data_IF_514718139218
#
_entry.id   IF_514718139218
#
_cell.length_a   1.000
_cell.length_b   1.000
_cell.length_c   1.000
_cell.angle_alpha   90.00
_cell.angle_beta   90.00
_cell.angle_gamma   90.00
#
_symmetry.space_group_name_H-M   'P 1'
#
loop_
_entity.id
_entity.type
_entity.pdbx_description
1 polymer ?
#
# COMPACT_ATOMS: atom_id res chain seq x y z
N UNK A 1 20.22 9.05 -33.33
CA UNK A 1 19.52 10.13 -32.44
C UNK A 1 17.76 9.43 -31.99
N UNK A 2 17.50 8.96 -32.79
CA UNK A 2 15.98 8.02 -32.50
C UNK A 2 16.03 7.30 -31.94
N UNK A 3 17.13 6.21 -31.03
CA UNK A 3 17.04 5.44 -30.38
C UNK A 3 17.02 6.18 -28.59
N UNK A 4 17.30 7.69 -28.37
CA UNK A 4 17.62 7.95 -27.35
C UNK A 4 16.73 8.42 -26.97
N UNK A 5 15.53 9.86 -27.94
CA UNK A 5 14.23 9.80 -27.52
C UNK A 5 13.20 8.59 -27.38
N UNK A 6 13.45 7.64 -27.43
CA UNK A 6 12.41 6.27 -27.26
C UNK A 6 12.72 5.75 -25.68
N UNK A 7 13.98 6.47 -25.35
CA UNK A 7 13.96 5.92 -23.71
C UNK A 7 13.60 7.07 -23.10
N UNK A 8 13.78 8.38 -23.39
CA UNK A 8 13.34 9.65 -22.34
C UNK A 8 11.66 9.77 -22.38
N UNK A 9 11.31 8.99 -23.40
CA UNK A 9 9.81 9.14 -23.35
C UNK A 9 9.53 7.99 -22.73
N UNK A 10 10.17 6.80 -22.50
CA UNK A 10 9.65 5.76 -21.76
C UNK A 10 10.07 5.89 -20.14
N UNK A 11 11.04 6.93 -19.32
CA UNK A 11 10.69 7.47 -18.15
C UNK A 11 9.71 7.91 -17.61
N UNK A 12 9.59 9.27 -18.82
CA UNK A 12 8.38 10.14 -18.54
C UNK A 12 6.61 9.43 -18.73
N UNK A 13 6.77 8.35 -19.28
CA UNK A 13 5.85 7.49 -19.39
C UNK A 13 5.65 6.39 -18.22
N UNK A 14 6.89 6.31 -17.54
CA UNK A 14 6.73 5.73 -16.33
C UNK A 14 5.99 6.27 -14.90
N UNK A 15 6.05 7.45 -14.87
CA UNK A 15 5.78 8.44 -14.18
C UNK A 15 4.42 8.86 -14.09
N UNK A 16 3.73 8.35 -15.52
CA UNK A 16 2.37 9.22 -15.78
C UNK A 16 1.57 7.47 -16.13
N UNK A 17 2.48 6.57 -15.75
CA UNK A 17 1.78 5.41 -16.10
C UNK A 17 1.73 4.63 -14.67
N UNK A 18 2.69 5.18 -13.61
CA UNK A 18 2.68 5.12 -12.35
C UNK A 18 0.53 5.33 -11.65
N UNK A 19 0.06 6.52 -12.73
CA UNK A 19 -0.81 7.09 -12.07
C UNK A 19 -1.84 7.03 -13.33
N UNK A 20 -1.93 6.28 -14.41
CA UNK A 20 -2.86 5.77 -15.46
C UNK A 20 -2.84 4.49 -15.79
N UNK A 21 -3.83 4.01 -14.81
CA UNK A 21 -3.55 2.06 -14.82
C UNK A 21 -4.85 2.60 -15.47
N UNK A 22 -5.47 2.56 -17.31
CA UNK A 22 -6.79 2.27 -17.37
C UNK A 22 -7.83 1.28 -16.78
N UNK A 23 -8.68 2.42 -16.31
CA UNK A 23 -9.99 1.43 -16.04
C UNK A 23 -10.68 0.64 -17.23
N UNK A 24 -10.03 -0.80 -17.45
CA UNK A 24 -10.57 -1.79 -18.21
C UNK A 24 -11.86 -1.26 -17.67
N UNK A 25 -13.28 -0.77 -18.06
CA UNK A 25 -15.12 -1.09 -17.85
C UNK A 25 -14.66 -2.10 -19.18
N UNK A 26 -15.05 -3.24 -18.89
CA UNK A 26 -16.32 -4.03 -19.44
C UNK A 26 -15.51 -5.76 -20.47
N UNK A 27 -15.72 -6.36 -19.47
CA UNK A 27 -16.01 -7.56 -20.29
C UNK A 27 -16.36 -8.60 -19.00
N UNK A 28 -17.72 -8.85 -18.41
CA UNK A 28 -18.52 -10.26 -18.30
C UNK A 28 -18.00 -10.51 -16.92
N UNK A 29 -18.32 -11.44 -16.05
CA UNK A 29 -18.92 -12.51 -15.30
C UNK A 29 -17.76 -13.57 -15.47
N UNK A 30 -16.94 -13.52 -14.52
CA UNK A 30 -16.25 -14.23 -13.39
C UNK A 30 -16.32 -13.33 -12.28
N UNK A 31 -17.51 -13.81 -11.06
CA UNK A 31 -17.33 -13.70 -9.58
C UNK A 31 -15.90 -14.34 -9.56
N UNK A 32 -14.81 -13.99 -9.15
CA UNK A 32 -13.53 -15.00 -9.02
C UNK A 32 -13.69 -14.65 -7.44
N UNK A 33 -14.06 -15.95 -7.25
CA UNK A 33 -14.34 -16.31 -5.87
C UNK A 33 -13.08 -16.18 -5.60
N UNK A 34 -12.10 -16.03 -4.93
CA UNK A 34 -10.51 -15.56 -4.51
C UNK A 34 -10.75 -16.94 -3.69
N UNK A 35 -9.99 -17.75 -3.76
CA UNK A 35 -10.36 -18.45 -2.68
C UNK A 35 -9.83 -18.29 -1.24
N UNK A 36 -10.87 -18.91 -0.64
CA UNK A 36 -10.14 -19.06 0.83
C UNK A 36 -9.11 -19.27 1.24
N UNK A 37 -8.03 -17.97 1.22
CA UNK A 37 -6.67 -18.36 1.62
C UNK A 37 -6.39 -19.00 2.94
N UNK A 38 -6.59 -19.85 3.10
CA UNK A 38 -6.44 -21.13 4.16
C UNK A 38 -4.70 -20.80 4.65
N UNK A 39 -3.85 -20.16 3.94
CA UNK A 39 -2.37 -20.12 4.25
C UNK A 39 -2.26 -19.44 5.20
N UNK A 40 -2.82 -18.55 5.63
CA UNK A 40 -2.71 -17.67 7.34
C UNK A 40 -2.21 -17.90 7.94
N UNK A 41 -1.75 -17.70 8.49
CA UNK A 41 -0.94 -18.42 10.44
C UNK A 41 -2.38 -18.53 11.08
N UNK A 42 -3.38 -17.55 11.06
CA UNK A 42 -4.44 -18.13 12.10
C UNK A 42 -5.27 -19.59 11.37
N UNK A 43 -5.28 -19.19 10.54
CA UNK A 43 -5.86 -20.36 9.64
C UNK A 43 -5.19 -21.64 9.48
N UNK A 44 -4.23 -21.76 9.29
CA UNK A 44 -3.08 -23.06 9.56
C UNK A 44 -3.04 -23.33 10.82
N UNK A 45 -2.86 -22.67 11.75
CA UNK A 45 -3.03 -23.01 13.03
C UNK A 45 -4.06 -23.94 13.22
N UNK A 46 -5.37 -23.29 12.97
CA UNK A 46 -6.77 -23.93 13.42
C UNK A 46 -6.81 -25.20 12.39
N UNK A 47 -5.90 -25.08 11.07
CA UNK A 47 -6.81 -27.02 10.13
C UNK A 47 -5.98 -27.47 11.24
N UNK A 48 -4.45 -27.22 11.53
CA UNK A 48 -3.72 -28.72 12.18
C UNK A 48 -4.23 -28.44 13.47
N UNK A 49 -4.85 -27.51 14.69
CA UNK A 49 -6.21 -28.08 15.53
C UNK A 49 -7.11 -28.58 15.61
N UNK A 50 -7.96 -28.62 14.34
CA UNK A 50 -8.70 -29.48 13.66
C UNK A 50 -8.26 -30.84 13.50
N UNK A 51 -7.45 -31.30 12.48
CA UNK A 51 -6.85 -32.27 12.10
C UNK A 51 -6.26 -33.35 13.37
N UNK A 52 -5.65 -32.36 14.64
CA UNK A 52 -5.05 -32.87 15.83
C UNK A 52 -6.67 -33.47 16.64
N UNK A 53 -7.42 -32.83 16.38
CA UNK A 53 -8.91 -33.29 17.55
C UNK A 53 -9.65 -34.12 16.60
N UNK A 54 -9.75 -34.10 15.26
CA UNK A 54 -10.96 -35.41 14.42
C UNK A 54 -10.36 -36.40 14.12
N UNK A 55 -8.75 -36.16 13.99
CA UNK A 55 -7.70 -37.34 13.62
C UNK A 55 -8.25 -37.78 12.31
N UNK A 56 -8.17 -38.93 12.02
CA UNK A 56 -8.84 -40.15 11.55
C UNK A 56 -10.23 -40.02 10.96
N UNK A 57 -10.99 -39.45 11.79
CA UNK A 57 -12.41 -39.71 11.67
C UNK A 57 -13.24 -38.99 10.33
N UNK A 58 -13.84 -39.62 9.33
CA UNK A 58 -14.61 -39.76 8.47
C UNK A 58 -15.42 -38.44 8.31
N UNK A 59 -15.83 -37.81 7.35
CA UNK A 59 -16.07 -36.98 6.91
C UNK A 59 -17.99 -37.18 7.67
N UNK A 60 -18.44 -38.00 7.06
CA UNK A 60 -19.72 -38.52 7.16
C UNK A 60 -20.05 -38.99 8.48
N UNK A 61 -19.14 -39.13 9.30
CA UNK A 61 -19.47 -39.46 10.99
C UNK A 61 -20.05 -37.87 11.83
N UNK A 62 -19.66 -36.70 11.24
CA UNK A 62 -19.91 -35.59 11.76
C UNK A 62 -21.55 -35.18 11.97
N UNK A 63 -22.03 -35.08 12.92
CA UNK A 63 -23.40 -33.94 12.94
C UNK A 63 -23.12 -32.32 12.16
N UNK A 64 -24.39 -32.36 11.75
CA UNK A 64 -24.57 -30.81 11.11
C UNK A 64 -24.31 -29.54 12.36
N UNK A 65 -24.19 -30.03 13.63
CA UNK A 65 -23.93 -29.37 14.60
C UNK A 65 -22.42 -28.99 14.95
N UNK A 66 -21.99 -30.48 14.89
CA UNK A 66 -19.95 -30.40 15.17
C UNK A 66 -19.68 -29.81 13.68
N UNK A 67 -19.76 -30.08 12.46
CA UNK A 67 -19.55 -29.59 10.93
C UNK A 67 -19.67 -27.81 11.19
N UNK A 68 -21.24 -27.23 11.93
CA UNK A 68 -21.06 -25.81 12.11
C UNK A 68 -20.47 -25.04 12.94
N UNK A 69 -20.03 -25.56 13.84
CA UNK A 69 -19.12 -25.40 14.84
C UNK A 69 -17.90 -25.46 14.30
N UNK A 70 -17.02 -26.00 13.44
CA UNK A 70 -15.65 -26.30 12.83
C UNK A 70 -15.71 -25.49 11.96
N UNK A 71 -16.66 -24.82 11.10
CA UNK A 71 -16.79 -23.96 9.91
C UNK A 71 -16.68 -22.62 10.54
N UNK A 72 -17.76 -22.27 12.23
CA UNK A 72 -17.48 -21.03 12.64
C UNK A 72 -16.08 -20.89 12.84
N UNK A 73 -15.24 -21.72 13.59
CA UNK A 73 -13.79 -21.34 14.14
C UNK A 73 -12.49 -21.31 12.71
N UNK A 74 -12.85 -21.92 11.57
CA UNK A 74 -12.33 -21.79 10.05
C UNK A 74 -12.54 -20.45 9.61
N UNK A 75 -13.94 -19.57 10.38
CA UNK A 75 -14.57 -18.41 9.17
C UNK A 75 -13.69 -17.56 10.26
N UNK A 76 -13.86 -17.70 11.63
CA UNK A 76 -12.96 -16.69 12.47
C UNK A 76 -11.77 -16.37 12.73
N UNK A 77 -10.79 -17.89 12.24
CA UNK A 77 -9.43 -17.65 11.90
C UNK A 77 -9.41 -16.70 10.73
N UNK A 78 -9.98 -17.21 9.59
CA UNK A 78 -9.82 -16.55 8.53
C UNK A 78 -9.95 -14.94 8.68
N UNK A 79 -10.75 -14.66 8.93
CA UNK A 79 -10.97 -13.03 9.21
C UNK A 79 -10.17 -12.88 10.52
N UNK A 80 -9.10 -13.09 11.32
CA UNK A 80 -8.05 -12.81 11.84
C UNK A 80 -6.98 -12.72 10.75
N UNK A 81 -6.64 -13.51 9.74
CA UNK A 81 -5.74 -13.67 8.96
C UNK A 81 -6.32 -12.28 7.88
N UNK A 82 -7.47 -12.42 7.45
CA UNK A 82 -7.51 -11.22 6.90
C UNK A 82 -7.39 -9.33 7.26
N UNK A 83 -7.81 -9.72 8.43
CA UNK A 83 -7.74 -7.97 9.70
C UNK A 83 -6.01 -7.85 8.95
N UNK A 84 -5.15 -8.88 9.60
CA UNK A 84 -3.91 -8.65 9.64
C UNK A 84 -3.33 -8.22 8.41
N UNK A 85 -3.61 -8.89 7.18
CA UNK A 85 -3.11 -8.52 5.92
C UNK A 85 -3.88 -7.21 5.37
N UNK A 86 -5.05 -6.95 5.84
CA UNK A 86 -5.71 -5.78 5.47
C UNK A 86 -5.09 -4.77 6.34
N UNK A 87 -4.48 -4.61 7.53
CA UNK A 87 -3.84 -3.66 8.07
C UNK A 87 -2.43 -3.44 7.78
N UNK A 88 -1.67 -4.58 7.67
CA UNK A 88 0.06 -4.14 6.71
C UNK A 88 -0.68 -3.30 5.91
N UNK A 89 -1.37 -3.97 4.85
CA UNK A 89 -1.39 -3.16 3.40
C UNK A 89 -2.20 -1.98 3.80
N UNK A 90 -2.87 -1.48 4.45
CA UNK A 90 -3.23 -0.35 4.85
C UNK A 90 -1.61 0.73 5.20
N UNK A 91 -1.04 0.12 6.17
CA UNK A 91 0.58 0.90 6.40
C UNK A 91 1.44 0.56 5.15
N UNK A 92 1.25 0.00 4.15
CA UNK A 92 2.41 -0.13 3.32
C UNK A 92 2.02 1.47 2.12
N UNK A 93 0.51 1.02 1.87
CA UNK A 93 0.01 2.17 1.02
C UNK A 93 0.13 3.74 1.68
N UNK A 94 -0.18 3.66 2.78
CA UNK A 94 -0.27 4.91 3.89
C UNK A 94 0.19 4.48 5.26
N UNK A 95 1.51 5.16 5.23
CA UNK A 95 2.44 4.99 6.66
C UNK A 95 1.65 5.36 7.81
N UNK A 96 1.59 4.44 9.02
CA UNK A 96 0.76 4.61 10.09
C UNK A 96 -0.58 4.52 9.98
N UNK A 97 -1.28 3.85 8.96
CA UNK A 97 -2.89 4.15 8.80
C UNK A 97 -3.26 2.60 9.48
N UNK A 98 -2.43 1.44 9.61
CA UNK A 98 -2.67 0.51 10.17
C UNK A 98 -2.55 0.33 11.71
N UNK A 99 -1.47 1.40 11.70
CA UNK A 99 -1.26 1.40 13.61
C UNK A 99 -2.46 2.13 13.96
N UNK A 100 -2.75 3.10 13.41
CA UNK A 100 -3.87 3.76 13.86
C UNK A 100 -5.74 3.12 14.22
N UNK A 101 -5.11 2.33 13.32
CA UNK A 101 -6.21 0.99 12.90
C UNK A 101 -6.78 0.23 14.12
N UNK A 102 -5.07 -0.40 14.41
CA UNK A 102 -5.00 -1.04 15.93
C UNK A 102 -5.11 -0.57 17.43
N UNK A 103 -5.80 0.89 17.01
CA UNK A 103 -5.64 1.87 18.43
C UNK A 103 -4.23 1.96 18.97
N UNK A 104 -2.98 1.66 18.01
CA UNK A 104 -1.53 2.18 18.35
C UNK A 104 -1.60 3.48 17.80
N UNK A 105 -1.89 4.73 18.52
CA UNK A 105 -1.73 6.65 17.62
C UNK A 105 -0.81 6.72 17.92
N UNK A 106 0.24 6.24 18.93
CA UNK A 106 1.45 6.98 18.93
C UNK A 106 2.38 6.28 18.07
N UNK A 107 2.84 5.18 17.25
CA UNK A 107 3.39 4.61 16.47
C UNK A 107 2.91 4.92 14.90
N UNK A 108 1.47 5.27 15.25
CA UNK A 108 0.51 5.44 13.93
C UNK A 108 1.20 7.03 13.47
N UNK A 109 1.13 7.95 14.24
CA UNK A 109 1.53 9.65 14.29
C UNK A 109 3.31 9.69 13.60
N UNK A 110 3.96 8.39 14.34
CA UNK A 110 5.37 8.03 14.33
C UNK A 110 5.83 8.25 12.76
N UNK A 111 5.05 7.02 11.95
CA UNK A 111 5.02 6.82 10.74
C UNK A 111 4.71 7.67 9.95
N UNK A 112 3.57 8.60 10.32
CA UNK A 112 2.95 9.84 9.78
C UNK A 112 4.26 10.80 9.53
N UNK A 113 4.30 11.01 10.68
CA UNK A 113 5.42 12.48 10.43
C UNK A 113 6.58 11.58 9.92
N UNK A 114 7.17 10.12 9.89
CA UNK A 114 8.41 9.74 9.24
C UNK A 114 8.22 10.03 7.70
N UNK A 115 7.00 9.73 6.87
CA UNK A 115 6.43 9.68 5.60
C UNK A 115 6.75 11.05 5.56
N UNK A 116 6.00 12.10 5.80
CA UNK A 116 6.16 13.49 5.39
C UNK A 116 7.34 13.88 5.27
N UNK A 117 8.28 13.79 6.63
CA UNK A 117 9.51 14.39 6.74
C UNK A 117 10.27 13.62 5.33
N UNK A 118 10.59 12.47 5.23
CA UNK A 118 11.01 11.72 3.70
C UNK A 118 10.55 12.98 2.77
N UNK A 119 9.67 12.58 2.70
CA UNK A 119 8.52 13.66 1.55
C UNK A 119 9.45 15.01 1.16
N UNK A 120 8.73 15.79 2.33
CA UNK A 120 9.76 17.08 2.47
C UNK A 120 10.50 17.20 2.41
N UNK A 121 12.01 16.44 2.68
CA UNK A 121 13.56 16.33 2.50
C UNK A 121 13.72 15.88 1.29
N UNK A 122 13.15 15.52 0.59
CA UNK A 122 13.07 15.29 -0.71
C UNK A 122 12.74 16.08 -1.93
N UNK A 123 11.77 16.50 -1.64
CA UNK A 123 10.73 18.11 -2.27
C UNK A 123 12.16 18.92 -1.98
N UNK A 124 12.55 19.10 -0.98
CA UNK A 124 13.53 20.46 -0.51
C UNK A 124 14.59 20.17 -1.06
N UNK A 125 15.46 18.82 -1.00
CA UNK A 125 16.81 18.15 -1.65
C UNK A 125 16.58 18.62 -2.92
N UNK A 126 15.79 17.99 -4.04
CA UNK A 126 15.63 18.16 -5.20
C UNK A 126 15.75 19.37 -5.46
N UNK A 127 14.76 20.57 -4.71
CA UNK A 127 14.89 21.42 -5.09
C UNK A 127 15.97 22.56 -5.26
N UNK A 128 16.49 22.42 -3.92
CA UNK A 128 18.08 23.03 -4.15
C UNK A 128 19.27 22.71 -4.70
N UNK A 129 19.05 21.16 -5.33
CA UNK A 129 19.51 20.72 -6.19
C UNK A 129 19.40 20.87 -8.24
N UNK A 130 17.97 21.50 -8.29
CA UNK A 130 17.59 21.99 -9.26
C UNK A 130 18.53 23.27 -10.14
N UNK A 131 18.56 23.31 -11.30
CA UNK A 131 19.43 24.77 -11.81
C UNK A 131 19.12 25.97 -11.17
N UNK A 132 19.79 26.76 -11.05
CA UNK A 132 19.64 28.31 -10.12
C UNK A 132 18.56 28.69 -11.17
N UNK A 133 18.67 28.66 -12.24
CA UNK A 133 17.36 29.63 -12.84
C UNK A 133 16.16 28.79 -13.37
N UNK A 134 15.78 27.84 -12.47
CA UNK A 134 14.49 26.99 -12.64
C UNK A 134 13.95 27.35 -10.59
N UNK A 135 15.07 27.60 -9.77
CA UNK A 135 14.21 28.04 -8.85
C UNK A 135 13.32 29.03 -8.54
N UNK A 136 12.45 29.50 -7.59
CA UNK A 136 11.46 30.20 -7.31
C UNK A 136 11.61 31.76 -7.30
N UNK A 137 13.25 31.69 -6.80
CA UNK A 137 14.12 32.84 -6.55
C UNK A 137 14.22 33.81 -7.99
N UNK A 138 14.71 32.76 -8.73
CA UNK A 138 15.00 33.21 -10.54
C UNK A 138 13.70 33.33 -11.55
N UNK A 139 12.53 32.65 -11.13
CA UNK A 139 11.66 32.03 -12.30
C UNK A 139 10.39 32.09 -11.18
N UNK A 140 9.62 33.14 -11.67
CA UNK A 140 8.34 33.16 -10.63
C UNK A 140 7.27 32.05 -11.69
N UNK A 141 7.01 31.44 -11.00
CA UNK A 141 6.14 30.46 -11.79
C UNK A 141 4.42 30.79 -11.64
N UNK A 142 4.45 31.62 -10.54
CA UNK A 142 3.04 32.20 -10.68
C UNK A 142 2.71 33.38 -11.43
N UNK A 143 3.70 34.38 -12.07
CA UNK A 143 3.50 35.36 -12.94
C UNK A 143 3.86 35.38 -13.84
N UNK A 144 5.05 34.67 -14.20
CA UNK A 144 5.97 33.98 -15.46
C UNK A 144 4.96 33.60 -16.50
N UNK A 145 4.85 33.73 -18.11
CA UNK A 145 4.05 33.44 -19.23
C UNK A 145 4.88 31.81 -19.08
N UNK A 146 3.72 31.17 -19.81
CA UNK A 146 4.07 29.88 -19.96
C UNK A 146 5.42 29.55 -21.05
N UNK A 147 5.83 30.28 -21.84
CA UNK A 147 6.54 30.28 -22.22
C UNK A 147 7.94 30.46 -22.36
N UNK A 148 8.19 31.48 -20.97
CA UNK A 148 9.04 32.11 -20.15
C UNK A 148 9.66 30.63 -19.21
N UNK A 149 8.72 29.84 -19.04
CA UNK A 149 9.02 28.90 -18.04
C UNK A 149 9.36 27.56 -18.93
N UNK A 150 8.99 27.44 -20.10
CA UNK A 150 9.16 26.70 -20.87
C UNK A 150 10.57 26.66 -21.53
N UNK A 151 11.20 28.26 -22.02
CA UNK A 151 12.02 28.43 -22.62
C UNK A 151 13.24 28.18 -21.15
N UNK A 152 13.33 28.12 -19.95
CA UNK A 152 14.39 27.93 -19.09
C UNK A 152 14.14 26.74 -19.09
N UNK A 153 13.06 26.13 -19.03
CA UNK A 153 13.45 24.07 -18.62
C UNK A 153 13.85 23.68 -19.88
N UNK A 154 13.87 24.39 -20.92
CA UNK A 154 14.59 23.93 -22.27
C UNK A 154 16.16 24.31 -22.62
N UNK A 155 16.17 25.27 -21.72
CA UNK A 155 17.63 26.09 -21.91
C UNK A 155 18.75 24.90 -20.90
N UNK A 156 18.31 23.93 -20.35
CA UNK A 156 19.16 22.79 -19.37
C UNK A 156 19.15 21.55 -20.01
N UNK A 157 20.30 20.58 -20.27
CA UNK A 157 20.66 19.55 -20.48
C UNK A 157 19.95 18.53 -19.43
N UNK A 158 19.62 17.18 -19.87
CA UNK A 158 19.24 16.57 -18.96
C UNK A 158 20.26 15.91 -17.97
N UNK A 159 21.30 16.35 -18.21
CA UNK A 159 22.65 16.22 -16.82
C UNK A 159 22.97 17.53 -16.14
N UNK A 160 21.93 18.38 -16.45
CA UNK A 160 21.85 19.51 -15.28
C UNK A 160 20.35 18.89 -13.92
N UNK A 161 19.48 18.10 -14.71
CA UNK A 161 18.88 17.58 -13.94
C UNK A 161 18.99 16.08 -13.03
N UNK A 162 20.01 15.49 -13.40
CA UNK A 162 20.89 14.81 -12.70
C UNK A 162 20.90 14.69 -11.40
N UNK A 163 21.53 15.79 -10.65
CA UNK A 163 21.48 15.57 -9.04
C UNK A 163 20.03 15.68 -8.46
N UNK A 164 18.60 16.48 -8.81
CA UNK A 164 17.78 17.02 -8.71
C UNK A 164 16.90 15.47 -8.58
N UNK A 165 16.88 15.18 -10.03
CA UNK A 165 16.65 13.38 -10.38
C UNK A 165 16.96 12.36 -9.41
N UNK A 166 18.39 12.03 -8.73
CA UNK A 166 19.08 10.85 -8.00
C UNK A 166 17.97 11.53 -6.74
N UNK A 167 18.52 12.64 -6.11
CA UNK A 167 17.60 12.88 -4.74
C UNK A 167 15.79 12.38 -4.74
N UNK A 168 15.16 12.28 -5.78
CA UNK A 168 14.21 12.06 -5.96
C UNK A 168 14.41 10.80 -5.89
N UNK A 169 14.95 9.76 -6.72
CA UNK A 169 14.79 8.71 -6.93
C UNK A 169 15.17 8.41 -5.29
N UNK A 170 16.28 8.28 -4.43
CA UNK A 170 17.08 8.33 -3.51
C UNK A 170 15.28 8.29 -2.03
N UNK A 171 15.05 9.33 -2.73
CA UNK A 171 13.76 9.51 -1.35
C UNK A 171 12.49 8.45 -1.88
N UNK A 172 12.40 8.22 -2.67
CA UNK A 172 11.43 7.22 -2.92
C UNK A 172 12.22 5.95 -2.84
N UNK A 173 13.31 5.46 -2.77
CA UNK A 173 13.47 4.44 -2.20
C UNK A 173 13.90 4.61 -0.70
N UNK A 174 13.90 5.17 0.51
CA UNK A 174 14.03 5.76 1.74
C UNK A 174 12.13 5.99 2.11
N UNK A 175 11.24 6.14 1.07
CA UNK A 175 9.76 6.37 1.40
C UNK A 175 9.67 4.44 1.34
N UNK A 176 10.06 3.56 0.63
CA UNK A 176 9.44 2.86 0.56
C UNK A 176 9.89 1.66 1.10
N UNK A 177 11.11 2.14 2.14
CA UNK A 177 11.73 1.48 3.56
C UNK A 177 10.66 1.88 4.51
N UNK A 178 10.50 3.58 4.57
CA UNK A 178 9.37 3.84 5.32
C UNK A 178 7.99 2.91 5.70
N UNK A 179 7.40 2.77 4.45
CA UNK A 179 6.45 1.97 4.01
C UNK A 179 6.70 0.62 4.35
N UNK A 180 7.68 0.06 4.12
CA UNK A 180 8.15 -1.65 4.31
C UNK A 180 7.76 -1.75 5.57
N UNK A 181 8.57 -0.95 6.68
CA UNK A 181 8.99 -0.69 8.44
C UNK A 181 7.57 -0.04 8.81
N UNK A 182 6.84 0.14 8.55
CA UNK A 182 5.29 0.63 8.56
C UNK A 182 4.16 -0.69 8.26
N UNK A 183 4.20 -1.22 7.22
CA UNK A 183 3.63 -2.78 7.33
C UNK A 183 4.28 -3.90 8.17
N UNK A 184 5.21 -3.97 8.69
CA UNK A 184 5.57 -5.07 9.73
C UNK A 184 5.11 -4.78 11.23
N UNK A 185 5.53 -2.89 11.62
CA UNK A 185 5.62 -3.02 12.64
C UNK A 185 3.72 -2.94 12.80
N UNK A 186 2.77 -2.51 11.67
CA UNK A 186 1.31 -2.83 11.49
C UNK A 186 1.12 -4.13 11.88
N UNK A 187 1.49 -5.01 10.95
CA UNK A 187 1.30 -6.55 11.34
C UNK A 187 1.79 -7.14 12.74
N UNK A 188 2.62 -6.33 13.50
CA UNK A 188 2.98 -7.01 14.82
C UNK A 188 1.41 -6.35 16.01
N UNK A 189 1.22 -4.85 15.62
CA UNK A 189 0.22 -4.35 16.44
C UNK A 189 -1.34 -4.96 16.41
N UNK A 190 -1.23 -5.60 14.73
CA UNK A 190 -2.74 -6.14 14.24
C UNK A 190 -2.80 -7.21 15.15
N UNK A 191 -1.77 -8.61 15.41
CA UNK A 191 -1.85 -9.34 15.88
C UNK A 191 -1.97 -9.17 17.74
N UNK A 192 -1.34 -7.97 18.16
CA UNK A 192 -1.79 -7.80 19.54
C UNK A 192 -3.00 -7.24 19.55
N UNK A 193 -3.76 -6.72 18.94
CA UNK A 193 -5.10 -6.02 18.84
C UNK A 193 -5.95 -7.05 18.62
N UNK A 194 -5.78 -8.55 17.97
CA UNK A 194 -6.00 -9.68 18.19
C UNK A 194 -6.37 -10.30 19.12
N UNK A 195 -5.44 -9.99 19.94
CA UNK A 195 -4.97 -11.28 21.65
C UNK A 195 -5.74 -10.36 22.43
N UNK A 196 -5.71 -8.78 22.59
CA UNK A 196 -5.91 -7.72 23.20
C UNK A 196 -7.55 -7.87 23.57
N UNK A 197 -8.35 -8.48 21.86
CA UNK A 197 -9.82 -8.31 21.83
C UNK A 197 -10.07 -6.92 21.32
N UNK A 198 -9.40 -5.87 21.12
CA UNK A 198 -9.39 -4.62 20.56
C UNK A 198 -9.59 -4.60 19.20
N UNK A 199 -9.23 -5.61 18.27
CA UNK A 199 -9.44 -5.35 16.77
C UNK A 199 -10.89 -5.59 16.69
N UNK A 200 -11.38 -4.86 15.96
CA UNK A 200 -12.13 -4.60 15.20
C UNK A 200 -12.47 -5.84 13.96
N UNK A 201 -12.97 -7.26 13.95
CA UNK A 201 -13.26 -7.80 12.82
C UNK A 201 -14.21 -7.88 12.07
N UNK A 202 -13.94 -6.85 11.17
CA UNK A 202 -15.01 -6.79 10.20
C UNK A 202 -15.46 -8.29 9.82
N UNK A 203 -16.81 -8.06 9.44
CA UNK A 203 -17.43 -9.50 8.92
C UNK A 203 -17.06 -9.31 7.05
N UNK A 204 -16.65 -10.62 7.21
CA UNK A 204 -16.22 -11.45 5.50
C UNK A 204 -17.54 -11.21 4.79
N UNK A 205 -17.79 -10.08 4.41
CA UNK A 205 -19.00 -10.60 3.28
C UNK A 205 -18.37 -9.92 1.76
N UNK A 206 -17.67 -11.33 1.00
CA UNK A 206 -17.29 -11.27 -0.42
C UNK A 206 -16.34 -10.36 -0.55
N UNK A 207 -16.19 -10.65 -2.52
CA UNK A 207 -15.06 -10.26 -3.26
C UNK A 207 -16.33 -8.73 -3.24
N UNK A 208 -16.50 -7.21 -3.04
CA UNK A 208 -16.30 -6.03 -3.21
C UNK A 208 -16.28 -5.14 -1.86
N UNK A 209 -15.58 -4.89 -0.98
CA UNK A 209 -15.29 -3.81 -0.17
C UNK A 209 -14.11 -3.10 -0.09
N UNK A 210 -13.43 -3.16 -0.81
CA UNK A 210 -12.08 -2.42 -1.05
C UNK A 210 -12.27 -1.85 -2.12
N UNK A 211 -13.12 -1.04 -2.35
CA UNK A 211 -13.74 0.17 -3.20
C UNK A 211 -13.59 1.34 -2.32
N UNK A 212 -13.31 3.14 -2.62
CA UNK A 212 -13.68 3.49 -1.66
C UNK A 212 -15.24 4.07 -2.23
N UNK A 213 -16.35 3.45 -1.23
CA UNK A 213 -17.81 3.96 -0.96
C UNK A 213 -18.55 4.84 -0.37
N UNK A 214 -18.10 5.67 -0.78
CA UNK A 214 -18.78 7.02 -0.15
C UNK A 214 -20.14 6.45 -1.05
N UNK A 215 -21.33 6.58 0.07
CA UNK A 215 -22.70 6.30 -0.11
C UNK A 215 -23.43 6.69 0.51
N UNK A 216 -24.13 8.30 -0.09
CA UNK A 216 -25.08 8.91 0.91
C UNK A 216 -26.61 7.32 0.55
#
# INVERSE_FOLDING_TARGET
MKRIFIAAYAILAISATAFAQPMMVGRGRASAVRPLALSGEYAEAEITALESELGARPIGELTVSEFTGYRARIEAAVRKDAYVRSTARMSMLFPGAGQLRNGDTAEGIGFIAMHAATMAGTLAGAYFLLPSDLRFENLDYLSSSKQDIHDALMSHSLQDYLPAMGVMVAGMIVDMGVRHWSSIAATSGAKAAIESGKARLNPYFGPGYLGMGMHY
#
